data_IF_011000438899
#
_entry.id   IF_011000438899
#
_cell.length_a   1.000
_cell.length_b   1.000
_cell.length_c   1.000
_cell.angle_alpha   90.00
_cell.angle_beta   90.00
_cell.angle_gamma   90.00
#
_symmetry.space_group_name_H-M   'P 1'
#
loop_
_entity.id
_entity.type
_entity.pdbx_description
1 polymer ?
#
# COMPACT_ATOMS: atom_id res chain seq x y z
N UNK A 1 67.64 29.65 -32.92
CA UNK A 1 66.49 30.35 -31.21
C UNK A 1 65.54 29.40 -30.64
N UNK A 2 66.01 29.50 -29.27
CA UNK A 2 65.11 28.45 -28.87
C UNK A 2 64.28 28.68 -27.89
N UNK A 3 62.92 28.36 -27.77
CA UNK A 3 61.69 28.95 -27.13
C UNK A 3 61.36 27.96 -25.62
N UNK A 4 61.38 29.46 -24.50
CA UNK A 4 61.85 28.36 -22.93
C UNK A 4 60.32 27.73 -22.64
N UNK A 5 60.30 27.10 -21.99
CA UNK A 5 59.19 26.08 -21.05
C UNK A 5 58.33 27.09 -20.79
N UNK A 6 56.86 27.35 -20.26
CA UNK A 6 55.98 28.15 -19.74
C UNK A 6 55.67 27.52 -18.37
N UNK A 7 56.12 27.90 -17.56
CA UNK A 7 55.63 27.76 -15.72
C UNK A 7 54.45 27.86 -16.04
N UNK A 8 53.32 26.87 -15.02
CA UNK A 8 51.65 26.93 -15.06
C UNK A 8 52.00 27.03 -13.70
N UNK A 9 51.31 28.38 -13.45
CA UNK A 9 51.43 28.56 -11.86
C UNK A 9 50.29 28.00 -11.03
N UNK A 10 50.77 27.49 -9.86
CA UNK A 10 50.08 26.70 -8.94
C UNK A 10 49.09 27.86 -8.69
N UNK A 11 48.01 27.51 -8.74
CA UNK A 11 46.55 28.13 -7.64
C UNK A 11 46.69 27.75 -6.31
N UNK A 12 47.06 28.34 -5.23
CA UNK A 12 47.11 28.20 -4.18
C UNK A 12 45.25 27.81 -3.60
N UNK A 13 44.78 27.15 -3.23
CA UNK A 13 42.93 26.90 -2.82
C UNK A 13 43.10 26.96 -0.81
N UNK A 14 43.25 28.14 -0.61
CA UNK A 14 43.23 28.22 0.87
C UNK A 14 41.74 29.14 1.01
N UNK A 15 41.30 29.32 2.16
CA UNK A 15 40.14 29.71 2.87
C UNK A 15 38.67 29.68 1.88
N UNK A 16 37.80 28.69 2.49
CA UNK A 16 36.51 28.68 2.16
C UNK A 16 36.52 27.61 2.89
N UNK A 17 36.68 27.64 4.10
CA UNK A 17 36.19 26.61 5.11
C UNK A 17 35.47 27.59 6.73
N UNK A 18 34.07 27.12 6.08
CA UNK A 18 32.97 28.16 6.86
C UNK A 18 32.93 27.89 8.33
N UNK A 19 33.22 29.02 8.73
CA UNK A 19 32.97 29.07 10.64
C UNK A 19 31.91 29.02 11.09
N UNK A 20 30.96 28.09 10.79
CA UNK A 20 30.21 27.53 11.68
C UNK A 20 30.64 26.76 12.62
N UNK A 21 29.68 26.80 13.92
CA UNK A 21 29.90 25.51 14.98
C UNK A 21 30.29 23.84 14.35
N UNK A 22 30.72 23.40 14.35
CA UNK A 22 31.01 21.99 14.42
C UNK A 22 30.09 20.68 15.08
N UNK A 23 28.83 20.79 14.38
CA UNK A 23 27.94 20.21 15.10
C UNK A 23 27.72 18.67 14.86
N UNK A 24 29.14 18.16 13.70
CA UNK A 24 29.07 16.56 13.40
C UNK A 24 29.81 16.38 13.86
N UNK A 25 31.18 16.88 14.77
CA UNK A 25 32.20 15.79 14.81
C UNK A 25 32.39 14.88 15.75
N UNK A 26 31.00 15.30 16.69
CA UNK A 26 30.60 14.57 18.34
C UNK A 26 29.90 13.75 17.42
N UNK A 27 29.62 12.94 16.26
CA UNK A 27 28.77 11.98 16.29
C UNK A 27 29.01 10.62 16.54
N UNK A 28 28.65 9.66 17.62
CA UNK A 28 29.62 8.31 17.58
C UNK A 28 29.26 7.18 16.24
N UNK A 29 30.16 6.96 16.17
CA UNK A 29 30.38 5.29 14.94
C UNK A 29 28.59 4.95 14.80
N UNK A 30 28.32 4.51 15.93
CA UNK A 30 26.54 3.36 15.50
C UNK A 30 25.45 4.67 14.91
N UNK A 31 25.97 6.41 15.46
CA UNK A 31 25.03 7.30 14.38
C UNK A 31 25.21 6.93 13.38
N UNK A 32 26.59 7.52 13.26
CA UNK A 32 27.32 7.26 11.45
C UNK A 32 26.49 6.17 10.45
N UNK A 33 26.39 5.23 11.34
CA UNK A 33 26.29 3.86 10.54
C UNK A 33 24.87 3.83 10.23
N UNK A 34 24.42 4.58 11.00
CA UNK A 34 23.13 4.64 11.30
C UNK A 34 22.37 5.66 10.10
N UNK A 35 22.94 6.68 10.04
CA UNK A 35 22.57 7.74 8.60
C UNK A 35 23.16 7.17 7.54
N UNK A 36 24.39 6.25 7.76
CA UNK A 36 24.74 5.60 6.29
C UNK A 36 23.86 4.73 5.43
N UNK A 37 23.05 3.80 6.38
CA UNK A 37 22.56 2.50 6.06
C UNK A 37 21.64 3.07 5.57
N UNK A 38 20.95 4.36 5.36
CA UNK A 38 19.62 5.46 4.74
C UNK A 38 19.94 5.99 3.15
N UNK A 39 21.43 5.94 2.73
CA UNK A 39 21.78 6.73 1.98
C UNK A 39 22.32 5.41 1.02
N UNK A 40 22.11 5.51 -0.36
CA UNK A 40 22.47 5.27 -1.69
C UNK A 40 24.36 4.81 -1.49
N UNK A 41 24.77 3.72 -1.84
CA UNK A 41 26.45 3.69 -1.50
C UNK A 41 27.54 4.74 -2.37
N UNK A 42 27.06 5.45 -3.31
CA UNK A 42 27.40 6.85 -3.49
C UNK A 42 27.54 7.88 -3.17
N UNK A 43 26.18 8.02 -2.71
CA UNK A 43 26.08 9.27 -1.42
C UNK A 43 26.69 9.01 0.03
N UNK A 44 26.79 7.79 -0.14
CA UNK A 44 27.48 7.37 1.58
C UNK A 44 28.85 8.06 1.48
N UNK A 45 29.36 7.41 -0.09
CA UNK A 45 30.70 7.57 -0.47
C UNK A 45 31.24 9.17 -0.30
N UNK A 46 29.99 10.18 -1.21
CA UNK A 46 30.56 11.45 -0.95
C UNK A 46 30.31 12.28 0.43
N UNK A 47 29.92 11.68 1.53
CA UNK A 47 30.15 12.22 3.23
C UNK A 47 31.49 12.39 2.92
N UNK A 48 32.40 11.16 2.61
CA UNK A 48 33.85 11.12 3.09
C UNK A 48 34.45 12.25 2.86
N UNK A 49 34.07 13.01 1.95
CA UNK A 49 34.79 14.45 0.90
C UNK A 49 34.57 15.72 2.07
N UNK A 50 33.07 15.98 2.83
CA UNK A 50 32.45 17.08 3.36
C UNK A 50 33.08 17.12 5.08
N UNK A 51 33.96 15.99 5.44
CA UNK A 51 35.02 16.68 7.08
C UNK A 51 36.07 15.68 7.08
N UNK A 52 37.26 16.45 8.07
CA UNK A 52 38.15 14.91 8.07
C UNK A 52 37.82 14.44 9.09
N UNK A 53 37.08 14.01 9.97
CA UNK A 53 36.00 12.94 10.90
C UNK A 53 35.86 11.91 10.28
N UNK A 54 34.89 12.72 9.14
CA UNK A 54 33.89 12.13 7.95
C UNK A 54 34.76 10.79 6.88
N UNK A 55 36.04 11.67 6.48
CA UNK A 55 36.67 11.16 6.15
C UNK A 55 37.72 9.93 6.55
N UNK A 56 37.97 9.94 7.81
CA UNK A 56 38.29 8.60 8.60
C UNK A 56 37.80 7.61 8.60
N UNK A 57 36.22 8.29 9.04
CA UNK A 57 35.26 7.29 9.85
C UNK A 57 34.18 6.59 8.55
N UNK A 58 33.98 7.34 7.33
CA UNK A 58 33.23 6.78 6.44
C UNK A 58 33.63 5.52 6.07
N UNK A 59 34.92 5.90 5.35
CA UNK A 59 35.54 4.19 4.61
C UNK A 59 35.23 3.07 5.16
N UNK A 60 36.02 3.16 6.74
CA UNK A 60 35.63 2.03 7.49
C UNK A 60 34.30 1.32 7.62
N UNK A 61 33.76 2.21 7.62
CA UNK A 61 32.09 2.17 7.47
C UNK A 61 31.76 1.71 6.41
N UNK A 62 31.94 2.22 4.93
CA UNK A 62 30.85 1.84 4.22
C UNK A 62 31.29 0.88 3.78
N UNK A 63 32.85 0.01 4.31
CA UNK A 63 33.51 -1.72 3.77
C UNK A 63 32.73 -2.41 5.52
N UNK A 64 31.34 -1.89 6.16
CA UNK A 64 30.46 -2.19 7.15
C UNK A 64 28.97 -2.19 6.47
N UNK A 65 29.00 -1.62 5.90
CA UNK A 65 27.67 -0.80 4.72
C UNK A 65 27.01 -1.44 3.74
N UNK A 66 26.66 -2.66 3.70
CA UNK A 66 26.44 -3.43 2.67
C UNK A 66 25.18 -3.08 1.75
N UNK A 67 24.98 -2.25 0.97
CA UNK A 67 24.18 -2.25 -0.49
C UNK A 67 24.85 -2.56 -1.85
N UNK A 68 25.22 -2.99 -2.06
CA UNK A 68 25.26 -3.83 -3.57
C UNK A 68 24.07 -3.39 -4.61
N UNK A 69 24.03 -2.01 -5.22
CA UNK A 69 23.24 -1.94 -6.56
C UNK A 69 23.72 -2.04 -7.47
N UNK A 70 23.51 -3.19 -8.37
CA UNK A 70 23.97 -3.41 -10.10
C UNK A 70 23.13 -2.93 -10.84
N UNK A 71 22.99 -2.14 -11.78
CA UNK A 71 22.48 -1.54 -12.99
C UNK A 71 22.96 -2.22 -14.14
N UNK A 72 24.40 -2.34 -13.74
CA UNK A 72 24.57 -2.70 -15.28
C UNK A 72 25.98 -3.91 -15.20
N UNK A 73 25.76 -5.54 -15.61
CA UNK A 73 26.48 -6.56 -15.42
C UNK A 73 28.38 -6.31 -16.57
N UNK A 74 28.28 -5.71 -16.92
CA UNK A 74 29.34 -5.59 -18.07
C UNK A 74 30.61 -4.64 -17.27
N UNK A 75 30.79 -4.37 -16.01
CA UNK A 75 32.41 -4.28 -15.21
C UNK A 75 32.28 -5.82 -14.48
N UNK A 76 33.66 -5.97 -14.64
CA UNK A 76 33.95 -7.34 -14.02
C UNK A 76 33.82 -6.77 -12.46
N UNK A 77 32.99 -6.64 -11.76
CA UNK A 77 33.02 -6.47 -9.96
C UNK A 77 33.67 -7.37 -9.15
N UNK A 78 34.66 -6.41 -9.23
CA UNK A 78 36.11 -7.64 -7.93
C UNK A 78 35.44 -7.20 -6.70
N UNK A 79 34.32 -8.02 -7.03
CA UNK A 79 34.48 -8.74 -5.13
C UNK A 79 35.36 -9.38 -4.51
N UNK A 80 36.31 -8.66 -3.81
CA UNK A 80 37.82 -8.77 -3.97
C UNK A 80 38.16 -10.25 -3.13
N UNK A 81 38.83 -11.06 -3.20
CA UNK A 81 38.87 -12.32 -3.04
C UNK A 81 39.25 -12.62 -0.88
N UNK A 82 39.38 -11.38 -0.71
CA UNK A 82 39.06 -10.61 1.12
C UNK A 82 37.74 -10.58 1.68
N UNK A 83 37.29 -11.44 2.39
CA UNK A 83 36.02 -11.67 2.57
C UNK A 83 35.94 -10.07 3.50
N UNK A 84 34.78 -9.16 2.73
CA UNK A 84 34.27 -8.35 3.36
C UNK A 84 32.79 -8.84 4.61
N UNK A 85 32.31 -8.32 5.72
CA UNK A 85 31.79 -8.41 6.75
C UNK A 85 30.02 -7.82 6.35
N UNK A 86 29.41 -9.56 6.17
CA UNK A 86 28.52 -9.38 5.94
C UNK A 86 27.26 -8.39 5.23
N UNK A 87 27.45 -8.73 3.70
CA UNK A 87 26.66 -8.02 2.80
C UNK A 87 25.30 -8.36 2.85
N UNK A 88 24.05 -7.37 3.89
CA UNK A 88 23.10 -7.09 4.04
C UNK A 88 22.31 -7.41 2.88
N UNK A 89 22.02 -6.45 2.54
CA UNK A 89 20.97 -6.09 0.86
C UNK A 89 22.25 -6.16 -0.59
N UNK A 90 21.57 -6.97 -1.85
CA UNK A 90 21.88 -7.33 -3.13
C UNK A 90 20.40 -6.60 -3.59
N UNK A 91 20.90 -5.76 -4.08
CA UNK A 91 19.88 -4.86 -5.56
C UNK A 91 20.32 -5.35 -6.66
N UNK A 92 19.73 -5.86 -7.60
CA UNK A 92 19.98 -6.27 -8.91
C UNK A 92 18.57 -5.45 -10.28
N UNK A 93 19.08 -4.62 -10.84
CA UNK A 93 18.21 -3.60 -11.82
C UNK A 93 18.71 -3.37 -13.07
N UNK A 94 19.18 -4.69 -14.04
CA UNK A 94 19.76 -4.73 -15.13
C UNK A 94 19.12 -4.15 -16.40
N UNK A 95 19.52 -3.41 -17.01
CA UNK A 95 18.96 -2.50 -18.42
C UNK A 95 19.01 -4.06 -19.92
N UNK A 96 19.99 -4.71 -19.45
CA UNK A 96 20.11 -6.18 -20.27
C UNK A 96 19.66 -7.65 -19.66
N UNK A 97 19.10 -8.57 -20.58
CA UNK A 97 19.66 -10.12 -19.64
C UNK A 97 20.58 -10.64 -19.44
N UNK A 98 20.69 -10.44 -17.71
CA UNK A 98 22.24 -11.39 -17.32
C UNK A 98 21.72 -12.88 -17.88
N UNK A 99 22.87 -13.58 -18.12
CA UNK A 99 23.23 -14.91 -18.45
C UNK A 99 23.45 -15.46 -17.21
N UNK A 100 22.19 -17.10 -16.90
CA UNK A 100 21.59 -17.37 -15.82
C UNK A 100 22.82 -18.44 -15.00
N UNK A 101 24.41 -18.30 -15.85
CA UNK A 101 25.14 -18.29 -15.02
C UNK A 101 26.23 -17.50 -14.32
N UNK A 102 26.41 -16.05 -14.40
CA UNK A 102 26.62 -14.99 -13.96
C UNK A 102 25.44 -14.84 -12.93
N UNK A 103 24.33 -15.01 -12.84
CA UNK A 103 23.37 -14.73 -11.80
C UNK A 103 23.47 -15.92 -11.30
N UNK A 104 23.85 -17.19 -10.89
CA UNK A 104 23.61 -18.14 -10.20
C UNK A 104 25.12 -17.70 -9.60
N UNK A 105 26.16 -17.24 -9.71
CA UNK A 105 27.62 -17.40 -9.00
C UNK A 105 27.55 -16.07 -8.28
N UNK A 106 26.70 -15.27 -8.57
CA UNK A 106 26.26 -14.12 -7.98
C UNK A 106 25.53 -14.18 -6.66
N UNK A 107 24.74 -15.03 -6.73
CA UNK A 107 23.78 -15.26 -5.83
C UNK A 107 24.45 -16.35 -5.21
N UNK A 108 24.91 -17.47 -5.46
CA UNK A 108 25.69 -18.37 -4.42
C UNK A 108 26.64 -17.74 -3.59
N UNK A 109 27.68 -16.56 -3.99
CA UNK A 109 28.36 -15.68 -3.13
C UNK A 109 27.65 -14.74 -2.20
N UNK A 110 26.68 -14.18 -2.82
CA UNK A 110 25.63 -13.64 -1.61
C UNK A 110 25.06 -14.68 -0.70
N UNK A 111 25.20 -15.52 -1.11
CA UNK A 111 24.30 -16.86 0.19
C UNK A 111 25.56 -17.25 0.94
N UNK A 112 26.62 -17.22 0.08
CA UNK A 112 27.81 -18.04 1.50
C UNK A 112 28.20 -16.57 2.30
N UNK A 113 27.93 -14.82 1.78
CA UNK A 113 28.24 -13.86 2.44
C UNK A 113 27.06 -13.66 3.70
N UNK A 114 25.88 -14.38 3.55
CA UNK A 114 24.52 -14.31 4.44
C UNK A 114 23.72 -13.30 4.18
N UNK A 115 23.35 -12.67 3.34
CA UNK A 115 22.89 -11.44 2.51
C UNK A 115 21.28 -11.46 3.42
N UNK A 116 20.77 -10.89 3.90
CA UNK A 116 19.18 -10.65 4.55
C UNK A 116 18.00 -10.34 3.72
N UNK A 117 18.62 -9.49 2.53
CA UNK A 117 17.74 -8.41 1.74
C UNK A 117 18.00 -8.70 0.55
N UNK A 118 17.31 -9.19 -0.46
CA UNK A 118 17.02 -9.15 -1.88
C UNK A 118 16.44 -8.74 -3.12
N UNK A 119 16.97 -7.86 -3.63
CA UNK A 119 15.56 -7.25 -4.72
C UNK A 119 15.90 -6.77 -6.17
N UNK A 120 15.23 -7.41 -6.85
CA UNK A 120 15.58 -8.06 -8.25
C UNK A 120 14.75 -7.59 -9.06
N UNK A 121 14.89 -6.68 -9.90
CA UNK A 121 13.98 -6.14 -10.91
C UNK A 121 14.39 -6.34 -12.17
N UNK A 122 14.18 -7.53 -13.09
CA UNK A 122 14.59 -8.35 -14.21
C UNK A 122 13.74 -8.10 -15.08
N UNK A 123 14.47 -8.38 -16.42
CA UNK A 123 13.20 -8.34 -17.79
C UNK A 123 12.14 -9.22 -17.72
N UNK A 124 10.88 -9.33 -18.33
CA UNK A 124 9.61 -10.06 -18.25
C UNK A 124 10.46 -11.89 -19.00
N UNK A 125 11.33 -11.51 -19.32
CA UNK A 125 11.79 -13.13 -19.78
C UNK A 125 12.85 -13.84 -18.95
N UNK A 126 13.15 -12.96 -18.21
CA UNK A 126 14.11 -13.62 -17.10
C UNK A 126 13.60 -14.37 -16.33
N UNK A 127 14.42 -15.69 -16.02
CA UNK A 127 14.07 -16.51 -14.95
C UNK A 127 14.73 -16.88 -14.26
N UNK A 128 14.70 -16.60 -13.05
CA UNK A 128 14.97 -16.91 -11.42
C UNK A 128 15.83 -17.89 -11.07
N UNK A 129 17.18 -18.32 -10.87
CA UNK A 129 17.23 -19.40 -10.40
C UNK A 129 16.86 -20.35 -9.42
N UNK A 130 16.53 -21.42 -9.90
CA UNK A 130 16.22 -22.61 -8.39
C UNK A 130 16.66 -22.73 -7.27
N UNK A 131 17.49 -21.90 -6.99
CA UNK A 131 17.96 -21.81 -5.52
C UNK A 131 17.84 -20.45 -5.04
N UNK A 132 17.07 -19.34 -5.46
CA UNK A 132 17.40 -17.66 -4.92
C UNK A 132 16.20 -17.73 -3.99
N UNK A 133 15.48 -18.93 -3.56
CA UNK A 133 13.72 -18.92 -2.47
C UNK A 133 14.99 -20.15 -1.40
N UNK A 134 16.11 -20.42 -1.69
CA UNK A 134 16.51 -21.38 -0.79
C UNK A 134 17.94 -20.21 0.51
N UNK A 135 17.77 -19.50 0.01
CA UNK A 135 18.84 -18.51 1.37
C UNK A 135 18.24 -18.35 2.48
N UNK A 136 18.72 -18.90 2.91
CA UNK A 136 18.13 -19.10 5.05
C UNK A 136 18.18 -18.07 5.88
N UNK A 137 19.00 -17.11 5.36
CA UNK A 137 20.04 -15.79 5.76
C UNK A 137 18.45 -14.70 5.68
N UNK A 138 17.91 -15.30 4.72
CA UNK A 138 16.79 -13.99 3.51
C UNK A 138 15.51 -13.62 4.72
N UNK A 139 16.21 -12.10 4.56
CA UNK A 139 14.65 -11.84 5.82
C UNK A 139 13.51 -10.82 4.89
N UNK A 140 14.10 -10.52 3.66
CA UNK A 140 13.25 -9.50 2.96
C UNK A 140 13.76 -9.84 1.55
N UNK A 141 12.58 -10.25 1.15
CA UNK A 141 12.88 -10.44 -0.70
C UNK A 141 11.46 -9.48 -2.05
N UNK A 142 12.34 -8.56 -2.42
CA UNK A 142 11.38 -7.69 -3.54
C UNK A 142 11.44 -8.48 -4.90
N UNK A 143 10.41 -8.69 -5.64
CA UNK A 143 10.77 -9.16 -7.06
C UNK A 143 9.93 -8.87 -7.86
N UNK A 144 10.40 -7.95 -9.01
CA UNK A 144 9.77 -7.03 -10.26
C UNK A 144 10.18 -7.73 -11.75
N UNK A 145 9.00 -7.85 -12.05
CA UNK A 145 9.31 -8.31 -13.57
C UNK A 145 9.66 -9.60 -13.88
N UNK A 146 9.55 -10.06 -13.38
CA UNK A 146 10.75 -11.47 -13.33
C UNK A 146 9.97 -13.16 -13.79
N UNK A 147 10.28 -13.94 -13.70
CA UNK A 147 9.71 -15.39 -13.52
C UNK A 147 10.14 -16.36 -12.76
N UNK A 148 9.39 -16.78 -11.47
CA UNK A 148 9.79 -17.66 -10.33
C UNK A 148 9.74 -19.53 -11.21
N UNK A 149 10.42 -20.07 -11.85
CA UNK A 149 10.39 -21.48 -11.96
C UNK A 149 9.37 -22.45 -10.79
N UNK A 150 8.24 -23.35 -11.43
CA UNK A 150 7.84 -24.41 -10.63
C UNK A 150 8.30 -25.11 -9.52
N UNK A 151 9.88 -25.40 -10.25
CA UNK A 151 11.06 -26.03 -9.44
C UNK A 151 11.56 -25.46 -8.78
N UNK A 152 11.28 -24.42 -8.33
CA UNK A 152 12.23 -23.48 -7.49
C UNK A 152 12.65 -24.32 -6.01
N UNK A 153 13.02 -24.55 -5.56
CA UNK A 153 14.07 -24.49 -4.00
C UNK A 153 13.22 -23.79 -3.17
N UNK A 154 12.57 -24.45 -2.24
CA UNK A 154 12.07 -23.10 -1.23
C UNK A 154 12.58 -23.24 0.57
N UNK A 155 13.50 -22.63 0.92
CA UNK A 155 13.45 -22.68 2.18
C UNK A 155 14.36 -20.99 2.96
N UNK A 156 13.30 -20.72 3.04
CA UNK A 156 13.56 -19.38 3.60
C UNK A 156 12.97 -18.58 4.75
N UNK A 157 13.23 -19.56 6.05
CA UNK A 157 12.62 -19.43 7.46
C UNK A 157 12.58 -18.22 7.83
N UNK A 158 13.23 -16.96 7.59
CA UNK A 158 13.75 -16.19 8.14
C UNK A 158 13.32 -15.02 7.29
N UNK A 159 12.70 -15.27 6.51
CA UNK A 159 11.90 -14.32 5.43
C UNK A 159 10.43 -13.58 6.14
N UNK A 160 10.86 -12.17 6.70
CA UNK A 160 9.57 -11.45 7.29
C UNK A 160 8.74 -10.45 5.99
N UNK A 161 9.57 -10.23 4.70
CA UNK A 161 9.05 -9.40 3.92
C UNK A 161 8.87 -9.70 2.21
N UNK A 162 7.91 -10.50 1.70
CA UNK A 162 7.92 -10.83 0.46
C UNK A 162 6.98 -9.91 -0.50
N UNK A 163 7.73 -9.01 -1.36
CA UNK A 163 7.41 -8.56 -2.35
C UNK A 163 7.37 -9.17 -3.84
N UNK A 164 6.20 -9.06 -4.32
CA UNK A 164 6.07 -9.82 -5.64
C UNK A 164 5.58 -8.96 -6.82
N UNK A 165 6.02 -7.87 -7.45
CA UNK A 165 5.52 -7.14 -8.60
C UNK A 165 5.44 -7.49 -10.07
N UNK A 166 4.60 -7.35 -10.51
CA UNK A 166 4.59 -8.51 -12.16
C UNK A 166 4.96 -9.60 -12.37
N UNK A 167 5.31 -10.02 -10.71
CA UNK A 167 6.21 -11.68 -11.46
C UNK A 167 4.98 -12.87 -11.76
N UNK A 168 5.64 -13.61 -12.61
CA UNK A 168 5.07 -14.95 -12.91
C UNK A 168 5.56 -16.32 -11.90
N UNK A 169 4.65 -16.44 -11.30
CA UNK A 169 4.60 -17.75 -9.90
C UNK A 169 3.53 -18.35 -9.75
N UNK A 170 3.55 -19.65 -9.83
CA UNK A 170 2.61 -20.67 -9.49
C UNK A 170 2.25 -20.56 -8.23
N UNK A 171 0.81 -21.15 -8.16
CA UNK A 171 0.26 -21.33 -6.62
C UNK A 171 0.95 -22.21 -5.93
N UNK A 172 1.59 -23.21 -6.41
CA UNK A 172 2.38 -24.37 -5.42
C UNK A 172 3.85 -23.32 -4.84
N UNK A 173 4.52 -22.85 -5.41
CA UNK A 173 5.45 -21.93 -5.15
C UNK A 173 5.04 -21.16 -4.30
N UNK A 174 3.97 -20.43 -4.08
CA UNK A 174 3.02 -19.00 -3.06
C UNK A 174 3.31 -20.18 -1.57
N UNK A 175 2.48 -21.60 -2.01
CA UNK A 175 2.11 -22.07 -0.39
C UNK A 175 3.45 -22.80 0.17
N UNK A 176 4.79 -23.23 -0.53
CA UNK A 176 5.64 -23.09 -0.31
C UNK A 176 6.56 -22.17 0.26
N UNK A 177 6.67 -21.23 0.00
CA UNK A 177 7.21 -20.10 0.60
C UNK A 177 5.91 -19.89 2.03
N UNK A 178 4.59 -19.61 2.12
CA UNK A 178 4.00 -19.59 3.16
C UNK A 178 4.62 -20.56 4.21
N UNK A 179 4.81 -22.04 3.67
CA UNK A 179 4.61 -22.83 4.86
C UNK A 179 6.42 -22.76 5.74
N UNK A 180 7.20 -22.35 4.55
CA UNK A 180 8.42 -22.12 4.66
C UNK A 180 8.75 -21.24 5.62
N UNK A 181 8.73 -20.19 5.52
CA UNK A 181 8.41 -18.93 6.12
C UNK A 181 7.35 -18.65 7.70
N UNK A 182 7.99 -19.20 8.64
CA UNK A 182 7.01 -19.14 9.52
C UNK A 182 6.72 -17.45 10.33
N UNK A 183 8.11 -16.95 10.20
CA UNK A 183 8.32 -14.96 10.65
C UNK A 183 7.66 -14.18 9.84
N UNK A 184 6.82 -14.87 8.33
CA UNK A 184 6.03 -13.95 7.15
C UNK A 184 5.49 -12.64 7.66
N UNK A 185 5.96 -11.47 7.93
CA UNK A 185 4.82 -10.28 8.50
C UNK A 185 4.20 -10.14 7.54
N UNK A 186 4.77 -9.36 6.53
CA UNK A 186 3.99 -8.55 5.16
C UNK A 186 4.30 -9.48 4.05
N UNK A 187 3.11 -9.19 2.99
CA UNK A 187 3.12 -10.24 1.73
C UNK A 187 2.90 -8.76 0.55
N UNK A 188 3.64 -8.04 -0.14
CA UNK A 188 2.73 -8.02 -1.37
C UNK A 188 2.82 -8.23 -2.91
N UNK A 189 1.61 -9.19 -3.13
CA UNK A 189 1.57 -9.77 -4.75
C UNK A 189 0.67 -8.42 -5.80
N UNK A 190 1.31 -8.19 -6.67
CA UNK A 190 1.06 -6.95 -7.29
C UNK A 190 1.18 -7.53 -8.80
N UNK A 191 -0.29 -6.94 -9.25
CA UNK A 191 0.12 -7.81 -11.18
C UNK A 191 0.69 -9.34 -11.30
N UNK A 192 0.61 -10.28 -10.53
CA UNK A 192 1.19 -11.52 -10.17
C UNK A 192 0.54 -12.15 -11.60
N UNK A 193 1.38 -12.99 -12.29
CA UNK A 193 0.74 -14.05 -12.90
C UNK A 193 1.15 -15.44 -12.69
N UNK A 194 0.35 -16.48 -13.24
CA UNK A 194 0.85 -18.21 -13.19
C UNK A 194 -0.02 -18.32 -11.96
N UNK A 195 -0.92 -17.33 -10.94
CA UNK A 195 -1.70 -17.81 -9.75
C UNK A 195 -3.12 -17.64 -10.74
N UNK A 196 -3.66 -19.16 -9.98
CA UNK A 196 -5.16 -19.69 -11.39
C UNK A 196 -4.28 -20.28 -12.07
N UNK A 197 -3.48 -21.01 -12.42
CA UNK A 197 -3.34 -21.75 -13.90
C UNK A 197 -3.55 -23.07 -13.22
N UNK A 198 -4.18 -23.85 -12.11
CA UNK A 198 -4.55 -25.14 -12.29
C UNK A 198 -6.08 -25.41 -12.67
N UNK A 199 -6.99 -26.46 -12.66
CA UNK A 199 -8.21 -26.31 -12.34
C UNK A 199 -8.96 -25.66 -11.62
N UNK A 200 -9.67 -24.38 -12.19
CA UNK A 200 -10.32 -23.56 -11.12
C UNK A 200 -10.03 -22.06 -11.07
N UNK A 201 -8.99 -21.93 -11.61
CA UNK A 201 -8.46 -20.39 -11.63
C UNK A 201 -8.10 -20.09 -10.05
N UNK A 202 -8.11 -20.33 -9.32
CA UNK A 202 -8.07 -19.80 -7.98
C UNK A 202 -6.74 -19.79 -7.54
N UNK A 203 -6.81 -18.68 -6.52
CA UNK A 203 -5.55 -18.44 -5.67
C UNK A 203 -5.86 -18.32 -4.11
N UNK A 204 -5.32 -19.32 -3.36
CA UNK A 204 -5.11 -19.27 -1.70
C UNK A 204 -4.12 -18.56 -1.21
N UNK A 205 -3.99 -18.07 -0.31
CA UNK A 205 -3.07 -17.64 0.33
C UNK A 205 -3.44 -17.62 2.16
N UNK A 206 -3.15 -18.91 2.43
CA UNK A 206 -2.87 -19.62 4.05
C UNK A 206 -1.75 -19.13 4.82
N UNK A 207 -1.74 -18.62 5.74
CA UNK A 207 -0.87 -18.17 6.67
C UNK A 207 -1.52 -17.86 7.99
N UNK A 208 -0.75 -18.70 8.89
CA UNK A 208 -0.87 -18.01 10.40
C UNK A 208 0.22 -16.49 10.90
N UNK A 209 1.21 -16.24 10.45
CA UNK A 209 1.70 -15.23 10.77
C UNK A 209 1.86 -13.55 9.84
N UNK A 210 1.33 -13.75 8.54
CA UNK A 210 0.89 -12.79 8.06
C UNK A 210 -0.04 -11.80 8.96
N UNK A 211 0.74 -10.40 8.64
CA UNK A 211 0.18 -9.59 9.38
C UNK A 211 -0.23 -8.43 8.55
N UNK A 212 0.70 -8.07 7.06
CA UNK A 212 0.51 -7.09 6.42
C UNK A 212 0.23 -7.92 4.97
N UNK A 213 -1.09 -7.85 4.11
CA UNK A 213 -1.13 -8.05 2.67
C UNK A 213 -1.81 -7.30 2.11
N UNK A 214 -0.76 -7.33 1.01
CA UNK A 214 -1.68 -6.52 -0.35
C UNK A 214 -1.62 -7.48 -1.75
N UNK A 215 -2.43 -7.27 -1.90
CA UNK A 215 -3.23 -8.06 -2.95
C UNK A 215 -3.77 -7.72 -4.10
N UNK A 216 -3.57 -7.66 -5.45
CA UNK A 216 -3.79 -6.69 -6.80
C UNK A 216 -3.70 -7.61 -8.00
N UNK A 217 -4.57 -9.05 -8.29
CA UNK A 217 -4.97 -9.72 -8.90
C UNK A 217 -3.93 -9.10 -10.67
N UNK A 218 -4.06 -10.27 -11.07
CA UNK A 218 -4.22 -9.68 -12.85
C UNK A 218 -5.55 -9.90 -13.72
N UNK A 219 -5.71 -9.92 -14.88
CA UNK A 219 -7.18 -10.23 -15.17
C UNK A 219 -7.72 -11.76 -15.21
N UNK A 220 -7.39 -12.74 -15.09
CA UNK A 220 -7.02 -14.11 -15.20
C UNK A 220 -7.77 -14.77 -13.91
N UNK A 221 -7.62 -14.64 -13.13
CA UNK A 221 -7.88 -15.29 -11.93
C UNK A 221 -9.43 -15.54 -11.63
N UNK A 222 -10.21 -16.17 -11.24
CA UNK A 222 -11.61 -16.76 -10.96
C UNK A 222 -11.93 -16.61 -9.48
N UNK A 223 -11.08 -17.13 -8.59
CA UNK A 223 -11.03 -17.45 -7.39
C UNK A 223 -10.13 -16.95 -6.36
N UNK A 224 -10.58 -16.43 -5.22
CA UNK A 224 -9.06 -15.60 -4.68
C UNK A 224 -9.96 -16.43 -3.15
N UNK A 225 -9.04 -17.07 -2.29
CA UNK A 225 -9.22 -17.52 -1.06
C UNK A 225 -8.09 -17.07 0.09
N UNK A 226 -8.16 -16.28 1.47
CA UNK A 226 -7.40 -15.70 2.21
C UNK A 226 -7.83 -16.20 3.35
N UNK A 227 -6.43 -16.83 4.28
CA UNK A 227 -6.78 -17.38 5.55
C UNK A 227 -5.41 -16.78 6.34
N UNK A 228 -5.53 -15.63 6.84
CA UNK A 228 -4.87 -15.08 7.64
C UNK A 228 -5.15 -14.46 8.89
N UNK A 229 -5.25 -15.26 10.14
CA UNK A 229 -5.90 -14.87 11.30
C UNK A 229 -5.05 -13.67 11.88
N UNK A 230 -3.89 -13.95 11.63
CA UNK A 230 -2.80 -12.55 12.45
C UNK A 230 -3.15 -11.24 11.56
N UNK A 231 -3.75 -11.12 10.47
CA UNK A 231 -4.22 -10.00 9.57
C UNK A 231 -4.06 -8.95 10.22
N UNK A 232 -3.40 -7.92 10.10
CA UNK A 232 -3.80 -6.38 11.15
C UNK A 232 -3.79 -5.58 9.76
N UNK A 233 -3.48 -5.28 8.60
CA UNK A 233 -3.88 -4.50 7.68
C UNK A 233 -3.50 -5.70 6.01
N UNK A 234 -5.21 -5.16 5.12
CA UNK A 234 -5.29 -6.21 4.08
C UNK A 234 -5.59 -4.80 3.19
N UNK A 235 -5.54 -4.79 1.54
CA UNK A 235 -5.03 -4.33 0.71
C UNK A 235 -5.74 -5.38 -0.30
N UNK A 236 -7.29 -5.56 -0.62
CA UNK A 236 -7.66 -6.41 -1.45
C UNK A 236 -8.01 -5.92 -2.85
N UNK A 237 -8.00 -6.16 -4.06
CA UNK A 237 -8.26 -5.73 -5.27
C UNK A 237 -9.17 -7.00 -5.88
N UNK A 238 -10.38 -7.18 -6.53
CA UNK A 238 -10.57 -7.83 -7.51
C UNK A 238 -10.76 -7.57 -9.17
N UNK A 239 -11.17 -8.36 -9.59
CA UNK A 239 -11.35 -7.94 -10.75
C UNK A 239 -12.06 -8.60 -11.85
N UNK A 240 -12.87 -8.28 -12.83
CA UNK A 240 -14.26 -8.80 -13.09
C UNK A 240 -14.24 -10.20 -13.95
N UNK A 241 -13.26 -11.03 -13.48
CA UNK A 241 -13.27 -12.25 -14.20
C UNK A 241 -13.66 -13.59 -12.42
N UNK A 242 -13.32 -13.00 -11.55
CA UNK A 242 -13.56 -13.16 -9.74
C UNK A 242 -14.97 -13.55 -9.78
N UNK A 243 -15.35 -14.55 -9.97
CA UNK A 243 -16.42 -15.92 -10.11
C UNK A 243 -16.44 -16.35 -8.27
N UNK A 244 -15.80 -16.30 -7.34
CA UNK A 244 -15.65 -16.47 -6.05
C UNK A 244 -14.77 -15.51 -5.12
N UNK A 245 -14.71 -14.83 -3.97
CA UNK A 245 -13.90 -14.41 -3.01
C UNK A 245 -14.51 -14.96 -2.08
N UNK A 246 -13.65 -15.30 -0.70
CA UNK A 246 -13.50 -15.69 0.72
C UNK A 246 -12.45 -15.41 1.28
N UNK A 247 -12.73 -14.29 2.42
CA UNK A 247 -11.88 -13.68 3.38
C UNK A 247 -12.20 -14.38 4.76
N UNK A 248 -11.41 -15.65 5.22
CA UNK A 248 -11.51 -15.96 6.64
C UNK A 248 -11.80 -14.96 7.65
N UNK A 249 -12.34 -15.14 8.97
CA UNK A 249 -12.04 -14.38 9.97
C UNK A 249 -10.66 -14.13 9.80
N UNK A 250 -10.38 -12.19 10.70
CA UNK A 250 -9.19 -11.90 11.09
C UNK A 250 -9.49 -10.82 12.12
N UNK A 251 -9.42 -11.75 13.56
CA UNK A 251 -9.78 -10.49 14.89
C UNK A 251 -8.70 -9.49 15.02
N UNK A 252 -7.28 -9.24 14.61
CA UNK A 252 -6.50 -8.58 15.04
C UNK A 252 -6.49 -7.40 13.66
N UNK A 253 -7.75 -7.61 12.47
CA UNK A 253 -7.46 -6.60 11.66
C UNK A 253 -7.75 -4.86 12.24
N UNK A 254 -6.71 -4.25 11.58
CA UNK A 254 -6.77 -2.85 11.54
C UNK A 254 -7.56 -2.12 10.56
N UNK A 255 -6.70 -2.37 9.86
CA UNK A 255 -7.23 -1.49 8.64
C UNK A 255 -7.86 -2.46 7.15
N UNK A 256 -8.83 -2.43 6.69
CA UNK A 256 -9.32 -3.37 5.83
C UNK A 256 -9.75 -2.17 4.08
N UNK A 257 -8.67 -2.43 3.27
CA UNK A 257 -9.17 -2.13 1.78
C UNK A 257 -9.34 -2.60 1.23
N UNK A 258 -10.99 -2.99 0.55
CA UNK A 258 -12.00 -3.74 -0.26
C UNK A 258 -12.04 -3.42 -1.48
N UNK A 259 -11.61 -3.27 -3.18
CA UNK A 259 -11.91 -2.93 -4.13
C UNK A 259 -12.46 -4.22 -4.94
N UNK A 260 -13.69 -4.15 -5.11
CA UNK A 260 -14.29 -5.08 -5.76
C UNK A 260 -14.79 -4.47 -6.53
N UNK A 261 -14.35 -5.57 -8.28
CA UNK A 261 -14.74 -4.61 -9.25
C UNK A 261 -16.23 -5.83 -10.10
N UNK A 262 -16.76 -4.73 -10.83
CA UNK A 262 -17.95 -5.62 -11.58
C UNK A 262 -17.84 -6.83 -12.51
N UNK A 263 -18.32 -7.67 -11.25
CA UNK A 263 -17.86 -8.81 -12.17
C UNK A 263 -18.89 -8.88 -13.41
N UNK A 264 -18.63 -10.14 -14.34
CA UNK A 264 -18.93 -10.04 -15.75
C UNK A 264 -19.85 -11.17 -15.71
N UNK A 265 -19.77 -11.89 -14.93
CA UNK A 265 -20.62 -13.39 -14.65
C UNK A 265 -21.48 -13.16 -13.81
N UNK A 266 -22.86 -14.33 -13.52
CA UNK A 266 -23.32 -14.77 -12.47
C UNK A 266 -22.45 -14.86 -11.13
N UNK A 267 -22.58 -14.08 -10.16
CA UNK A 267 -22.14 -14.36 -8.79
C UNK A 267 -22.26 -15.72 -8.48
N UNK A 268 -21.27 -16.29 -7.63
CA UNK A 268 -20.87 -16.84 -6.82
C UNK A 268 -21.19 -16.54 -5.74
N UNK A 269 -21.86 -16.10 -4.30
CA UNK A 269 -21.56 -15.91 -3.30
C UNK A 269 -20.34 -15.48 -2.75
N UNK A 270 -19.66 -13.99 -2.75
CA UNK A 270 -18.69 -13.83 -2.09
C UNK A 270 -18.98 -13.86 -0.80
N UNK A 271 -17.98 -14.33 0.03
CA UNK A 271 -18.40 -14.32 1.54
C UNK A 271 -16.98 -13.53 2.19
N UNK A 272 -17.22 -12.37 2.39
CA UNK A 272 -16.76 -11.56 3.02
C UNK A 272 -16.94 -10.76 4.37
N UNK A 273 -18.36 -11.19 4.67
CA UNK A 273 -18.55 -10.84 6.09
C UNK A 273 -17.84 -11.67 7.36
N UNK A 274 -17.34 -12.82 6.70
CA UNK A 274 -16.73 -13.45 8.34
C UNK A 274 -15.42 -12.63 8.61
N UNK A 275 -14.25 -11.65 7.71
CA UNK A 275 -13.65 -10.52 7.94
C UNK A 275 -14.06 -9.18 8.95
N UNK A 276 -15.72 -8.96 8.52
CA UNK A 276 -15.95 -7.90 8.95
C UNK A 276 -16.84 -8.01 10.41
N UNK A 277 -17.53 -9.40 10.54
CA UNK A 277 -17.91 -9.91 12.01
C UNK A 277 -16.66 -10.57 12.54
N UNK A 278 -15.62 -10.40 12.78
CA UNK A 278 -14.37 -10.39 13.04
C UNK A 278 -13.29 -9.30 13.99
N UNK A 279 -13.79 -8.16 12.83
CA UNK A 279 -13.44 -6.77 12.76
C UNK A 279 -13.42 -5.83 13.98
N UNK A 280 -13.29 -6.43 14.98
CA UNK A 280 -14.05 -5.74 16.27
C UNK A 280 -13.12 -4.31 16.38
N UNK A 281 -11.78 -4.30 16.18
CA UNK A 281 -10.27 -3.75 16.23
C UNK A 281 -10.24 -2.83 15.15
N UNK A 282 -11.17 -2.64 13.78
CA UNK A 282 -10.78 -1.91 12.35
C UNK A 282 -10.34 -0.57 12.97
N UNK A 283 -9.53 0.41 12.46
CA UNK A 283 -9.42 2.14 12.66
C UNK A 283 -9.54 2.20 11.30
N UNK A 284 -9.31 1.52 10.71
CA UNK A 284 -10.15 2.30 8.99
C UNK A 284 -10.59 1.12 8.04
N UNK A 285 -11.90 1.46 7.57
CA UNK A 285 -12.61 0.80 6.37
C UNK A 285 -12.66 1.42 5.06
N UNK A 286 -12.28 0.78 4.38
CA UNK A 286 -12.49 1.68 2.51
C UNK A 286 -12.91 0.34 1.88
N UNK A 287 -14.47 0.42 1.44
CA UNK A 287 -15.17 -0.45 0.45
C UNK A 287 -15.47 0.27 -0.48
N UNK A 288 -14.91 0.11 -2.13
CA UNK A 288 -14.40 0.36 -3.04
C UNK A 288 -15.23 -0.43 -4.35
N UNK A 289 -15.77 -0.08 -4.93
CA UNK A 289 -16.93 -0.37 -5.84
C UNK A 289 -17.87 -1.41 -5.69
N UNK A 290 -17.99 -2.65 -6.28
CA UNK A 290 -19.35 -3.34 -5.90
C UNK A 290 -18.84 -3.89 -4.22
N UNK A 291 -18.15 -3.68 -3.54
CA UNK A 291 -17.74 -3.72 -1.94
C UNK A 291 -19.13 -3.56 -1.41
N UNK A 292 -19.89 -2.68 -1.31
CA UNK A 292 -21.09 -2.55 -0.90
C UNK A 292 -21.91 -3.16 -0.94
N UNK A 293 -22.36 -3.65 -2.45
CA UNK A 293 -23.25 -4.50 -2.84
C UNK A 293 -23.37 -5.97 -2.68
N UNK A 294 -21.71 -6.26 -2.23
CA UNK A 294 -21.67 -7.92 -1.78
C UNK A 294 -22.00 -8.00 -0.26
N UNK A 295 -21.97 -6.89 0.31
CA UNK A 295 -21.83 -6.91 1.67
C UNK A 295 -23.42 -6.74 2.07
N UNK A 296 -24.02 -5.52 1.51
CA UNK A 296 -25.46 -5.75 1.72
C UNK A 296 -25.97 -6.92 1.30
N UNK A 297 -26.13 -7.48 0.06
CA UNK A 297 -26.06 -8.88 0.29
C UNK A 297 -25.73 -10.10 1.49
N UNK A 298 -24.83 -10.03 1.57
CA UNK A 298 -24.56 -10.71 2.78
C UNK A 298 -25.08 -10.56 4.15
N UNK A 299 -25.83 -9.42 4.73
CA UNK A 299 -26.47 -8.95 5.35
C UNK A 299 -28.10 -8.49 5.64
N UNK A 300 -28.63 -9.14 4.53
CA UNK A 300 -29.85 -8.83 3.77
C UNK A 300 -30.91 -8.75 5.16
N UNK A 301 -30.69 -10.15 5.67
CA UNK A 301 -31.58 -10.57 6.32
C UNK A 301 -30.88 -10.39 7.80
N UNK A 302 -30.35 -9.53 7.98
CA UNK A 302 -29.32 -9.53 9.20
C UNK A 302 -29.34 -8.25 9.87
N UNK A 303 -30.72 -7.61 10.77
CA UNK A 303 -31.09 -6.60 11.10
C UNK A 303 -30.08 -5.59 11.58
N UNK A 304 -29.29 -6.31 12.14
CA UNK A 304 -28.03 -5.24 13.35
C UNK A 304 -26.48 -6.19 12.99
N UNK A 305 -25.52 -5.30 12.54
CA UNK A 305 -24.49 -5.84 12.73
C UNK A 305 -24.17 -6.49 13.89
N UNK A 306 -23.10 -7.59 14.19
CA UNK A 306 -22.54 -8.71 15.31
C UNK A 306 -21.91 -7.87 16.36
N UNK A 307 -21.10 -7.22 15.46
CA UNK A 307 -19.84 -6.28 15.83
C UNK A 307 -20.10 -4.32 15.62
N UNK A 308 -19.60 -3.88 17.42
CA UNK A 308 -19.53 -2.83 16.92
C UNK A 308 -18.21 -2.30 17.21
N UNK A 309 -18.18 -1.17 15.80
CA UNK A 309 -16.85 -0.67 16.06
C UNK A 309 -16.40 0.36 16.59
N UNK A 310 -15.57 0.24 17.71
CA UNK A 310 -16.05 1.16 18.86
C UNK A 310 -14.41 1.54 18.08
N UNK A 311 -12.84 1.28 17.63
CA UNK A 311 -11.87 1.66 17.00
C UNK A 311 -11.83 2.33 15.99
N UNK A 312 -13.15 2.18 15.05
CA UNK A 312 -13.22 3.01 13.68
C UNK A 312 -13.39 4.37 13.56
N UNK A 313 -12.16 4.97 13.09
CA UNK A 313 -12.23 6.04 12.76
C UNK A 313 -12.10 6.79 11.66
N UNK A 314 -11.67 5.67 10.90
CA UNK A 314 -11.52 6.38 9.67
C UNK A 314 -12.49 5.31 8.58
N UNK A 315 -14.14 5.71 7.59
CA UNK A 315 -14.94 4.65 6.90
C UNK A 315 -14.78 5.64 5.77
N UNK A 316 -14.62 4.79 4.64
CA UNK A 316 -14.87 5.09 3.00
C UNK A 316 -15.56 4.48 2.35
N UNK A 317 -16.85 4.45 1.97
CA UNK A 317 -17.36 3.65 0.71
C UNK A 317 -17.87 4.65 -0.53
N UNK A 318 -18.06 3.47 -1.29
CA UNK A 318 -18.87 3.85 -3.00
C UNK A 318 -19.85 3.09 -2.65
N UNK A 319 -21.00 3.96 -3.24
CA UNK A 319 -22.43 3.58 -2.37
C UNK A 319 -23.11 4.29 -3.85
N UNK A 320 -23.84 2.83 -4.50
CA UNK A 320 -24.81 3.66 -5.07
C UNK A 320 -25.95 3.60 -4.30
N UNK A 321 -26.78 5.12 -4.49
CA UNK A 321 -27.89 5.70 -3.98
C UNK A 321 -29.03 5.35 -4.29
N UNK A 322 -29.22 4.94 -4.84
CA UNK A 322 -30.53 4.62 -6.03
C UNK A 322 -30.88 3.16 -5.39
N UNK A 323 -30.06 2.36 -4.54
CA UNK A 323 -29.95 1.37 -4.05
C UNK A 323 -29.90 1.26 -2.49
N UNK A 324 -31.29 0.71 -2.06
CA UNK A 324 -31.82 0.86 -0.97
C UNK A 324 -31.54 -0.12 -0.02
N UNK A 325 -31.06 -0.90 -0.77
CA UNK A 325 -30.38 -2.31 0.57
C UNK A 325 -28.76 -1.98 0.74
N UNK A 326 -27.96 -1.15 -0.02
CA UNK A 326 -26.67 -0.48 0.41
C UNK A 326 -26.90 0.23 0.64
N UNK A 327 -27.81 1.56 0.79
CA UNK A 327 -27.97 2.67 1.48
C UNK A 327 -28.68 2.27 3.13
N UNK A 328 -29.17 1.36 3.43
CA UNK A 328 -29.50 0.42 4.64
C UNK A 328 -28.40 -0.28 5.33
N UNK A 329 -27.55 -0.73 4.45
CA UNK A 329 -26.28 -1.68 5.20
C UNK A 329 -25.66 -0.30 5.52
N UNK A 330 -25.64 1.04 4.62
CA UNK A 330 -24.66 1.90 5.27
C UNK A 330 -25.16 2.36 6.74
N UNK A 331 -26.33 2.92 6.79
CA UNK A 331 -27.07 3.10 7.92
C UNK A 331 -26.69 1.84 9.23
N UNK A 332 -27.08 0.28 9.03
CA UNK A 332 -26.53 -0.76 9.90
C UNK A 332 -25.26 -0.49 10.28
N UNK A 333 -23.94 -0.16 9.72
CA UNK A 333 -22.54 0.36 9.55
C UNK A 333 -22.28 1.65 10.53
N UNK A 334 -23.18 2.70 10.19
CA UNK A 334 -22.56 3.34 10.67
C UNK A 334 -23.47 3.67 12.27
N UNK A 335 -24.40 3.10 12.26
CA UNK A 335 -25.31 2.51 13.51
C UNK A 335 -23.85 2.28 14.82
N UNK A 336 -23.03 0.91 13.87
CA UNK A 336 -22.19 0.29 14.57
C UNK A 336 -21.08 1.12 14.43
N UNK A 337 -20.58 2.31 14.21
CA UNK A 337 -19.56 2.89 14.80
C UNK A 337 -19.67 4.47 15.14
N UNK A 338 -19.81 4.23 16.42
CA UNK A 338 -20.25 5.09 17.25
C UNK A 338 -18.95 6.87 17.97
N UNK A 339 -17.64 6.12 17.06
CA UNK A 339 -16.52 6.85 17.09
C UNK A 339 -15.94 7.36 16.03
N UNK A 340 -16.22 7.79 14.64
CA UNK A 340 -15.88 7.94 13.64
C UNK A 340 -15.57 9.08 13.99
N UNK A 341 -14.67 9.27 13.14
CA UNK A 341 -13.92 10.85 12.58
C UNK A 341 -13.88 10.91 11.58
N UNK A 342 -13.74 10.64 10.40
CA UNK A 342 -13.53 10.64 9.00
C UNK A 342 -14.47 9.87 8.12
N UNK A 343 -15.32 10.64 7.42
CA UNK A 343 -16.40 9.72 6.33
C UNK A 343 -16.35 10.39 5.10
N UNK A 344 -15.79 8.72 4.00
CA UNK A 344 -15.73 9.42 2.75
C UNK A 344 -16.77 8.61 2.11
N UNK A 345 -17.99 9.40 1.52
CA UNK A 345 -18.51 8.68 0.55
C UNK A 345 -17.97 8.75 -1.11
N UNK A 346 -17.95 7.89 -1.94
CA UNK A 346 -17.71 8.10 -3.51
C UNK A 346 -19.40 7.46 -4.38
N UNK A 347 -20.31 8.05 -5.10
CA UNK A 347 -21.18 8.18 -5.55
C UNK A 347 -20.77 7.00 -6.65
N UNK A 348 -21.28 6.20 -6.84
CA UNK A 348 -20.95 5.06 -7.53
C UNK A 348 -22.19 5.25 -8.61
N UNK A 349 -21.51 5.61 -10.18
CA UNK A 349 -22.28 6.05 -11.05
C UNK A 349 -23.22 5.10 -11.55
N UNK A 350 -24.59 4.63 -11.81
CA UNK A 350 -25.43 4.03 -12.40
C UNK A 350 -25.65 4.78 -13.91
N UNK A 351 -25.49 4.30 -14.84
CA UNK A 351 -26.32 4.77 -16.14
C UNK A 351 -28.04 4.94 -16.04
N UNK A 352 -28.52 5.77 -16.41
CA UNK A 352 -30.34 5.24 -16.19
C UNK A 352 -30.80 6.09 -15.33
N UNK A 353 -31.72 6.53 -15.63
CA UNK A 353 -32.77 6.90 -14.09
C UNK A 353 -33.61 5.96 -13.81
N UNK A 354 -33.65 5.54 -12.70
CA UNK A 354 -34.89 4.65 -11.91
C UNK A 354 -34.77 5.18 -10.55
N UNK A 355 -35.98 5.29 -10.27
CA UNK A 355 -36.75 6.06 -9.09
C UNK A 355 -35.94 6.27 -7.52
N UNK A 356 -35.78 7.33 -7.01
CA UNK A 356 -35.20 7.71 -5.82
C UNK A 356 -35.73 6.47 -4.65
N UNK A 357 -34.81 6.13 -4.09
CA UNK A 357 -35.58 5.44 -2.89
C UNK A 357 -36.61 6.28 -1.89
N UNK A 358 -37.13 5.76 -0.71
CA UNK A 358 -38.48 6.70 -0.46
C UNK A 358 -37.45 7.67 0.61
N UNK A 359 -37.66 8.85 1.27
CA UNK A 359 -37.44 9.61 1.81
C UNK A 359 -37.50 9.25 3.33
N UNK A 360 -37.32 8.21 3.63
CA UNK A 360 -37.59 7.62 5.63
C UNK A 360 -36.18 7.59 6.06
N UNK A 361 -35.28 7.61 5.35
CA UNK A 361 -34.25 7.90 5.92
C UNK A 361 -33.46 8.50 6.58
N UNK A 362 -34.23 10.01 6.74
CA UNK A 362 -33.70 11.02 7.48
C UNK A 362 -33.95 10.69 9.02
N UNK A 363 -34.67 10.51 9.60
CA UNK A 363 -34.36 10.34 11.13
C UNK A 363 -33.85 9.39 11.90
N UNK A 364 -33.23 8.01 10.48
CA UNK A 364 -32.71 7.29 10.76
C UNK A 364 -30.92 7.80 11.00
N UNK A 365 -30.51 8.62 9.94
CA UNK A 365 -29.60 9.27 10.28
C UNK A 365 -29.41 10.38 11.41
N UNK A 366 -30.56 11.40 11.66
CA UNK A 366 -31.17 12.36 12.79
C UNK A 366 -30.36 11.24 13.94
N UNK A 367 -30.66 9.85 14.57
CA UNK A 367 -30.95 9.20 15.24
C UNK A 367 -28.89 8.32 15.67
N UNK A 368 -28.18 8.58 14.60
CA UNK A 368 -26.60 7.74 14.26
C UNK A 368 -25.47 8.95 15.07
N UNK A 369 -25.71 8.79 16.20
CA UNK A 369 -24.74 9.46 16.95
C UNK A 369 -23.46 10.36 16.74
N UNK A 370 -22.83 9.47 15.62
CA UNK A 370 -21.52 9.22 14.93
C UNK A 370 -21.20 10.73 14.44
N UNK A 371 -22.38 10.61 13.35
CA UNK A 371 -22.48 11.85 12.58
C UNK A 371 -22.91 13.31 13.29
N UNK A 372 -23.20 13.02 14.36
CA UNK A 372 -23.45 14.55 14.75
C UNK A 372 -22.35 14.99 16.10
N UNK A 373 -21.79 13.73 17.00
CA UNK A 373 -20.94 13.96 18.10
C UNK A 373 -19.62 13.88 17.74
N UNK A 374 -19.07 13.18 16.95
CA UNK A 374 -17.77 12.56 16.33
C UNK A 374 -17.25 12.56 15.19
N UNK A 375 -17.71 12.90 14.33
CA UNK A 375 -17.09 13.37 12.86
C UNK A 375 -16.88 14.45 12.69
N UNK A 376 -15.57 14.68 12.38
CA UNK A 376 -14.42 15.80 12.44
C UNK A 376 -14.16 15.97 10.73
N UNK A 377 -14.26 15.03 9.54
CA UNK A 377 -14.29 15.25 8.32
C UNK A 377 -15.16 14.32 7.47
N UNK A 378 -15.83 15.49 6.80
CA UNK A 378 -16.63 15.00 5.91
C UNK A 378 -16.12 14.92 4.28
N UNK A 379 -15.71 13.81 3.50
CA UNK A 379 -15.41 14.07 1.90
C UNK A 379 -16.92 13.18 0.83
N UNK A 380 -17.43 13.84 -0.25
CA UNK A 380 -18.55 13.25 -1.12
C UNK A 380 -17.13 13.68 -2.48
N UNK A 381 -17.33 12.29 -2.99
CA UNK A 381 -16.84 12.65 -4.62
C UNK A 381 -18.05 11.95 -5.34
N UNK A 382 -18.01 12.78 -6.72
CA UNK A 382 -19.16 12.52 -7.85
C UNK A 382 -19.95 13.16 -6.99
N UNK A 383 -20.10 13.99 -6.02
CA UNK A 383 -21.39 14.82 -5.39
C UNK A 383 -22.00 15.34 -6.56
N UNK A 384 -23.56 15.24 -6.83
CA UNK A 384 -24.96 15.96 -7.55
C UNK A 384 -25.78 16.53 -6.90
N UNK A 385 -26.01 17.32 -7.10
CA UNK A 385 -26.87 18.30 -6.04
C UNK A 385 -28.61 17.65 -6.10
N UNK A 386 -28.67 16.54 -6.41
CA UNK A 386 -29.93 15.59 -6.67
C UNK A 386 -30.50 15.78 -5.02
N UNK A 387 -32.14 15.59 -4.45
CA UNK A 387 -32.58 15.91 -3.61
C UNK A 387 -31.94 14.88 -2.28
N UNK A 388 -31.73 13.51 -2.82
CA UNK A 388 -31.74 13.12 -1.23
C UNK A 388 -30.27 13.67 -1.13
N UNK A 389 -28.94 13.61 -2.05
CA UNK A 389 -27.90 14.20 -1.81
C UNK A 389 -27.14 15.80 -1.18
N UNK A 390 -27.99 16.43 -1.63
CA UNK A 390 -28.34 17.36 -0.80
C UNK A 390 -28.92 17.54 0.50
N UNK A 391 -29.53 16.90 0.84
CA UNK A 391 -30.58 16.98 2.24
C UNK A 391 -29.57 16.35 3.24
N UNK A 392 -29.12 14.99 2.74
CA UNK A 392 -27.57 14.55 3.35
C UNK A 392 -26.51 15.51 3.86
N UNK A 393 -25.98 16.00 2.72
CA UNK A 393 -25.00 17.34 2.44
C UNK A 393 -25.75 18.40 3.81
N UNK A 394 -26.67 18.25 3.60
CA UNK A 394 -27.22 20.05 4.67
C UNK A 394 -27.34 19.96 6.28
N UNK A 395 -28.15 17.91 6.16
CA UNK A 395 -28.09 17.47 7.63
C UNK A 395 -26.65 17.63 7.90
N UNK A 396 -25.94 16.97 7.15
CA UNK A 396 -24.44 16.73 8.09
C UNK A 396 -23.69 18.09 8.41
N UNK A 397 -24.24 19.38 7.70
CA UNK A 397 -23.71 20.84 8.29
C UNK A 397 -24.71 21.54 9.06
N UNK A 398 -25.40 20.72 9.69
CA UNK A 398 -26.08 21.67 10.11
C UNK A 398 -26.05 20.78 11.75
N UNK A 399 -26.20 19.31 11.82
CA UNK A 399 -26.19 19.20 13.18
C UNK A 399 -24.79 18.63 13.40
N UNK A 400 -23.63 18.46 12.52
CA UNK A 400 -22.60 17.89 12.77
C UNK A 400 -21.69 18.85 13.49
N UNK A 401 -21.97 18.41 15.12
CA UNK A 401 -20.76 19.38 15.94
C UNK A 401 -19.67 19.63 16.35
N UNK A 402 -18.87 18.16 15.66
CA UNK A 402 -17.45 18.06 15.51
C UNK A 402 -16.86 18.86 14.80
N UNK A 403 -17.80 18.61 13.28
CA UNK A 403 -17.35 18.91 11.71
C UNK A 403 -16.22 20.05 11.61
N UNK A 404 -15.07 19.92 11.17
CA UNK A 404 -14.35 21.06 11.17
C UNK A 404 -13.77 20.92 9.69
N UNK A 405 -13.66 19.49 8.85
CA UNK A 405 -13.66 19.91 7.24
C UNK A 405 -14.71 19.58 6.58
N UNK A 406 -14.99 19.74 5.07
CA UNK A 406 -16.07 18.98 4.31
C UNK A 406 -14.88 19.17 3.11
N UNK A 407 -15.07 18.13 2.60
CA UNK A 407 -14.42 18.50 1.00
C UNK A 407 -15.46 17.78 -0.47
N UNK A 408 -16.04 18.33 -1.04
CA UNK A 408 -16.86 17.99 -2.03
C UNK A 408 -15.95 18.01 -3.52
N UNK A 409 -16.45 16.95 -4.19
CA UNK A 409 -15.90 16.97 -5.94
C UNK A 409 -17.12 16.66 -6.51
N UNK A 410 -17.40 17.30 -7.68
CA UNK A 410 -19.11 18.09 -8.23
C UNK A 410 -19.34 18.02 -9.20
N UNK A 411 -18.97 17.99 -10.43
CA UNK A 411 -18.29 18.62 -12.20
C UNK A 411 -17.88 20.13 -11.79
N UNK A 412 -17.98 20.62 -12.79
CA UNK A 412 -17.84 22.34 -13.15
C UNK A 412 -19.11 23.19 -13.05
N UNK A 413 -20.26 22.64 -13.78
CA UNK A 413 -21.42 23.19 -13.33
C UNK A 413 -21.97 23.03 -12.31
N UNK A 414 -21.79 22.18 -11.73
CA UNK A 414 -22.48 21.56 -10.06
C UNK A 414 -22.11 23.10 -9.42
N UNK A 415 -20.68 23.94 -9.37
CA UNK A 415 -20.06 25.10 -8.45
C UNK A 415 -21.15 26.01 -7.72
N UNK A 416 -22.40 26.33 -8.66
CA UNK A 416 -23.46 27.75 -7.67
C UNK A 416 -24.32 26.78 -6.90
N UNK A 417 -24.53 25.63 -7.10
CA UNK A 417 -25.34 24.64 -6.47
C UNK A 417 -24.82 24.50 -5.15
N UNK A 418 -23.54 23.77 -5.52
CA UNK A 418 -22.55 23.33 -4.25
C UNK A 418 -22.60 24.06 -3.09
N UNK A 419 -21.69 25.75 -3.67
CA UNK A 419 -21.59 26.84 -2.82
C UNK A 419 -22.66 26.82 -2.12
N UNK A 420 -24.37 26.87 -2.70
CA UNK A 420 -25.42 27.13 -1.74
C UNK A 420 -25.56 26.49 -0.52
N UNK A 421 -25.33 24.96 -0.91
CA UNK A 421 -25.58 23.81 -0.03
C UNK A 421 -24.58 24.03 0.76
N UNK A 422 -22.86 23.83 0.35
CA UNK A 422 -22.27 24.68 1.84
C UNK A 422 -22.33 25.41 2.36
N UNK A 423 -22.62 27.01 1.71
CA UNK A 423 -23.33 28.05 3.28
C UNK A 423 -24.46 27.84 3.73
N UNK A 424 -25.27 26.23 3.91
CA UNK A 424 -25.89 25.92 5.38
C UNK A 424 -25.56 25.88 6.60
N UNK A 425 -24.30 25.90 6.60
CA UNK A 425 -23.18 26.17 7.82
C UNK A 425 -23.30 27.08 8.14
N UNK A 426 -23.78 27.54 9.29
CA UNK A 426 -23.38 29.29 10.13
C UNK A 426 -22.49 29.46 10.86
N UNK A 427 -21.22 28.43 10.64
CA UNK A 427 -19.62 28.59 11.33
C UNK A 427 -19.05 29.73 10.54
N UNK A 428 -17.95 30.13 10.44
CA UNK A 428 -17.12 30.69 9.60
C UNK A 428 -16.34 29.78 8.94
N UNK A 429 -15.70 29.96 8.13
CA UNK A 429 -14.85 29.38 6.83
C UNK A 429 -13.94 30.01 6.74
N UNK A 430 -13.10 29.24 7.55
CA UNK A 430 -11.30 29.49 8.14
C UNK A 430 -10.23 29.39 6.70
N UNK A 431 -11.40 28.76 5.77
CA UNK A 431 -10.15 28.01 4.44
C UNK A 431 -10.75 27.73 3.81
N UNK A 432 -10.81 28.25 2.33
CA UNK A 432 -10.98 27.57 1.29
C UNK A 432 -10.22 27.09 0.31
N UNK A 433 -10.08 25.71 0.16
CA UNK A 433 -9.24 25.06 -0.83
C UNK A 433 -9.83 24.53 -2.31
N UNK A 434 -9.32 25.34 -3.07
CA UNK A 434 -9.61 24.90 -4.54
C UNK A 434 -8.65 23.96 -4.86
N UNK A 435 -8.59 22.56 -5.65
CA UNK A 435 -7.51 22.33 -6.27
C UNK A 435 -7.46 22.67 -7.63
N UNK A 436 -6.79 23.64 -8.83
CA UNK A 436 -6.56 23.87 -9.71
C UNK A 436 -6.57 22.67 -10.69
N UNK A 437 -7.52 22.74 -11.79
CA UNK A 437 -7.19 21.11 -12.98
C UNK A 437 -9.29 20.60 -13.02
N UNK A 438 -9.37 20.37 -11.80
CA UNK A 438 -10.98 19.96 -11.60
C UNK A 438 -11.35 19.91 -9.95
N UNK A 439 -12.49 20.22 -10.27
CA UNK A 439 -14.00 20.14 -9.88
C UNK A 439 -14.09 19.70 -8.28
N UNK A 440 -13.14 19.70 -7.42
CA UNK A 440 -12.57 19.85 -6.01
C UNK A 440 -12.84 21.00 -5.30
N UNK A 441 -13.59 21.27 -3.91
CA UNK A 441 -13.30 22.25 -3.08
C UNK A 441 -13.56 21.38 -1.75
N UNK A 442 -12.58 22.41 -1.09
CA UNK A 442 -12.74 21.83 0.51
C UNK A 442 -13.20 22.80 1.07
N UNK A 443 -13.87 23.50 2.47
CA UNK A 443 -13.90 23.99 3.47
C UNK A 443 -13.27 23.66 4.63
N UNK A 444 -12.87 24.57 5.75
CA UNK A 444 -12.34 24.23 6.69
C UNK A 444 -13.13 25.38 7.19
N UNK A 445 -13.59 24.45 8.72
CA UNK A 445 -14.99 25.88 9.84
C UNK A 445 -14.05 25.71 10.49
N UNK A 446 -13.80 26.59 11.65
CA UNK A 446 -13.54 27.11 12.93
C UNK A 446 -14.48 26.29 14.12
#
# INVERSE_FOLDING_TARGET
MARRPRKRRRRNAGAAAGEGPDCFSHITEDVLRCILSRLPTRSAATLAAVSRHFRQEIPPLLDRLDSLTIQEPHVHVPLRDTPPLLLRRLALAPHRAIPPSSFRQMLDRAAKQGVSELSFRLTRRARLPKNTLSVKSLSVLFLETCAVPPWSEVACPCLRTLKLHRVAIHQEIINKILASASCLDTIEMVYCTGLGTGRGGDCTVESSSVRNLVFRPTLKLEGIKIRAPALRTVTLYTRGKVKRLELMPAPDVRKAYLHIAKPRTIMEPFKIRPLLDAGARLDCLTLRGHAMKVLSSEYEDIPKLTVMFQDLRILSVSLDLSSAQQTTFLLKLLESCPNLQKFSVSAAGTDYDLDLPPSTDHERLASISCLTSSLVQFKFRGFKPEEYQKKLMVFLLTEGKQLKKVGVEFEKHQADAVKRILSARRAPIEKISTKFGSIHMELEYS
#
